data_IF_867990290099
#
_entry.id   IF_867990290099
#
_cell.length_a   1.000
_cell.length_b   1.000
_cell.length_c   1.000
_cell.angle_alpha   90.00
_cell.angle_beta   90.00
_cell.angle_gamma   90.00
#
_symmetry.space_group_name_H-M   'P 1'
#
loop_
_entity.id
_entity.type
_entity.pdbx_description
1 polymer ?
#
# COMPACT_ATOMS: atom_id res chain seq x y z
N UNK A 1 6.98 -19.01 30.92
CA UNK A 1 6.24 -18.43 29.94
C UNK A 1 6.93 -17.19 29.81
N UNK A 2 8.15 -16.59 28.82
CA UNK A 2 9.07 -15.49 28.45
C UNK A 2 7.85 -15.11 27.49
N UNK A 3 7.59 -13.87 28.08
CA UNK A 3 6.93 -12.83 27.17
C UNK A 3 7.96 -12.01 26.26
N UNK A 4 7.65 -12.20 25.09
CA UNK A 4 8.74 -11.74 24.72
C UNK A 4 8.43 -10.41 23.88
N UNK A 5 8.98 -9.03 24.95
CA UNK A 5 8.57 -8.01 25.30
C UNK A 5 9.62 -7.01 24.06
N UNK A 6 9.05 -6.90 23.02
CA UNK A 6 10.01 -6.01 22.18
C UNK A 6 9.92 -4.46 22.61
N UNK A 7 10.81 -3.90 22.75
CA UNK A 7 11.14 -2.37 23.39
C UNK A 7 11.66 -1.84 21.76
N UNK A 8 10.52 -0.86 21.65
CA UNK A 8 11.24 0.32 20.20
C UNK A 8 11.06 1.51 20.28
N UNK A 9 10.93 2.42 19.79
CA UNK A 9 10.45 3.71 19.50
C UNK A 9 9.22 4.04 18.75
N UNK A 10 8.14 4.34 19.31
CA UNK A 10 7.19 4.38 18.36
C UNK A 10 6.87 5.87 18.35
N UNK A 11 6.04 6.21 17.21
CA UNK A 11 5.75 7.37 16.74
C UNK A 11 4.37 7.53 16.41
N UNK A 12 3.27 8.84 17.27
CA UNK A 12 1.56 8.91 16.91
C UNK A 12 2.07 9.29 15.84
N UNK A 13 1.33 8.24 14.56
CA UNK A 13 0.48 8.83 12.96
C UNK A 13 -0.99 8.83 12.86
N UNK A 14 -1.24 10.27 12.80
CA UNK A 14 -2.69 10.21 12.78
C UNK A 14 -3.24 9.31 11.45
N UNK A 15 -4.61 9.45 11.99
CA UNK A 15 -5.65 8.22 11.60
C UNK A 15 -6.21 8.95 9.93
N UNK A 16 -5.70 9.80 9.72
CA UNK A 16 -6.56 10.78 8.31
C UNK A 16 -5.20 11.12 7.44
N UNK A 17 -5.31 10.73 6.18
CA UNK A 17 -4.53 10.53 5.06
C UNK A 17 -3.76 12.03 5.04
N UNK A 18 -4.79 12.77 4.74
CA UNK A 18 -4.60 14.38 5.11
C UNK A 18 -3.67 14.95 5.40
N UNK A 19 -3.42 14.42 6.85
CA UNK A 19 -2.82 14.76 7.79
C UNK A 19 -1.18 15.20 7.22
N UNK A 20 -0.27 16.48 7.29
CA UNK A 20 0.93 16.85 7.00
C UNK A 20 2.00 15.51 8.01
N UNK A 21 1.19 15.40 9.29
CA UNK A 21 2.45 14.39 9.78
C UNK A 21 2.62 12.84 9.03
N UNK A 22 1.76 12.27 8.49
CA UNK A 22 2.02 11.10 7.60
C UNK A 22 2.69 11.40 6.36
N UNK A 23 2.78 12.78 5.57
CA UNK A 23 3.46 12.80 4.50
C UNK A 23 5.15 12.68 5.08
N UNK A 24 5.19 13.45 6.22
CA UNK A 24 6.34 13.49 7.22
C UNK A 24 6.74 12.27 7.73
N UNK A 25 5.67 11.60 8.33
CA UNK A 25 6.59 10.19 8.67
C UNK A 25 7.02 9.48 7.64
N UNK A 26 6.32 9.14 6.45
CA UNK A 26 6.52 8.33 5.00
C UNK A 26 8.18 9.17 4.53
N UNK A 27 8.32 9.90 4.11
CA UNK A 27 9.28 10.56 3.52
C UNK A 27 10.47 9.96 4.93
N UNK A 28 10.43 10.40 6.14
CA UNK A 28 11.38 10.62 6.94
C UNK A 28 11.76 8.82 6.86
N UNK A 29 11.05 7.83 7.09
CA UNK A 29 11.64 6.55 6.62
C UNK A 29 11.97 5.87 5.49
N UNK A 30 11.84 6.73 4.59
CA UNK A 30 12.16 6.47 3.09
C UNK A 30 13.57 6.96 3.23
N UNK A 31 13.70 8.37 3.62
CA UNK A 31 14.97 8.51 3.83
C UNK A 31 15.97 8.37 4.59
N UNK A 32 15.90 7.10 5.47
CA UNK A 32 16.13 6.14 6.61
C UNK A 32 16.79 4.97 5.78
N UNK A 33 15.41 4.45 4.88
CA UNK A 33 15.94 3.85 4.47
C UNK A 33 16.85 3.53 3.15
N UNK A 34 16.88 4.78 2.66
CA UNK A 34 17.69 5.12 1.69
C UNK A 34 19.12 5.47 2.20
N UNK A 35 19.42 6.15 2.84
CA UNK A 35 20.28 6.51 3.56
C UNK A 35 21.29 5.76 4.52
N UNK A 36 20.32 5.21 5.43
CA UNK A 36 21.03 4.09 6.37
C UNK A 36 21.64 2.54 6.22
N UNK A 37 20.69 1.96 4.90
CA UNK A 37 20.97 1.11 4.40
C UNK A 37 21.72 0.81 3.04
N UNK A 38 22.75 1.13 2.97
CA UNK A 38 23.70 1.37 1.58
C UNK A 38 23.77 -0.12 1.27
N UNK A 39 23.30 -0.79 0.05
CA UNK A 39 23.52 -1.45 -0.66
C UNK A 39 22.25 -2.48 -0.39
N UNK A 40 21.68 -2.68 0.63
CA UNK A 40 20.39 -3.76 0.72
C UNK A 40 19.27 -2.77 0.17
N UNK A 41 19.03 -1.93 0.26
CA UNK A 41 17.90 -0.93 -0.40
C UNK A 41 17.95 -0.07 -1.59
N UNK A 42 16.77 -0.91 -2.33
CA UNK A 42 17.37 0.18 -3.82
C UNK A 42 16.48 1.37 -3.91
N UNK A 43 17.78 2.16 -4.41
CA UNK A 43 17.30 3.57 -4.29
C UNK A 43 15.80 3.49 -5.29
N UNK A 44 14.54 4.46 -5.27
CA UNK A 44 14.06 4.74 -6.28
C UNK A 44 14.57 5.43 -7.61
N UNK A 45 14.90 5.09 -8.25
CA UNK A 45 14.78 4.99 -9.98
C UNK A 45 14.51 4.75 -11.07
N UNK A 46 14.04 5.83 -11.77
CA UNK A 46 12.79 5.06 -13.06
C UNK A 46 13.13 4.21 -13.96
N UNK A 47 12.21 3.31 -13.58
CA UNK A 47 11.84 1.82 -14.22
C UNK A 47 11.58 1.54 -15.23
N UNK A 48 11.51 0.78 -16.22
CA UNK A 48 10.29 0.40 -17.09
C UNK A 48 9.00 0.12 -17.04
N UNK A 49 8.26 0.90 -16.89
CA UNK A 49 6.89 0.58 -16.88
C UNK A 49 6.00 -0.44 -17.00
N UNK A 50 5.32 -1.42 -15.97
CA UNK A 50 4.41 -2.50 -16.43
C UNK A 50 3.78 -2.12 -17.87
N UNK A 51 3.16 -3.62 -18.14
CA UNK A 51 2.20 -3.29 -19.05
C UNK A 51 0.91 -1.84 -19.42
N UNK A 52 0.68 -2.00 -17.62
CA UNK A 52 -0.37 -1.14 -17.46
C UNK A 52 -0.05 -0.64 -15.92
N UNK A 53 -0.42 0.77 -15.73
CA UNK A 53 -0.15 1.66 -14.84
C UNK A 53 -1.50 2.36 -14.52
N UNK A 54 -2.21 3.04 -13.26
CA UNK A 54 -2.91 4.06 -12.79
C UNK A 54 -2.37 5.11 -12.91
N UNK A 55 -2.36 6.37 -13.73
CA UNK A 55 -2.21 7.60 -13.50
C UNK A 55 -2.83 8.17 -12.40
N UNK A 56 -2.44 8.66 -11.61
CA UNK A 56 -3.49 9.08 -10.33
C UNK A 56 -3.21 10.36 -10.09
N UNK A 57 -2.82 11.51 -10.83
CA UNK A 57 -2.70 13.03 -11.04
C UNK A 57 -1.65 13.45 -9.62
N UNK A 58 -1.71 14.98 -9.92
CA UNK A 58 -1.04 15.60 -8.93
C UNK A 58 -1.97 15.94 -7.72
N UNK A 59 -3.45 16.02 -7.54
CA UNK A 59 -3.78 16.61 -7.15
C UNK A 59 -5.14 15.88 -6.72
N UNK A 60 -5.69 16.10 -5.51
CA UNK A 60 -7.03 15.63 -5.30
C UNK A 60 -8.34 16.09 -6.27
N UNK A 61 -8.78 15.17 -6.82
CA UNK A 61 -9.73 15.58 -7.63
C UNK A 61 -9.56 15.09 -9.13
N UNK A 62 -8.19 15.52 -9.35
CA UNK A 62 -7.30 14.97 -10.84
C UNK A 62 -8.09 13.16 -10.83
N UNK A 63 -8.48 13.50 -12.57
CA UNK A 63 -9.00 12.25 -13.23
C UNK A 63 -7.50 11.24 -13.12
N UNK A 64 -8.64 10.03 -12.58
CA UNK A 64 -7.72 8.64 -12.38
C UNK A 64 -7.76 7.93 -13.76
N UNK A 65 -6.71 7.46 -14.32
CA UNK A 65 -7.03 6.83 -15.37
C UNK A 65 -5.93 5.37 -15.60
N UNK A 66 -6.31 4.70 -16.32
CA UNK A 66 -5.36 3.59 -16.45
C UNK A 66 -4.62 3.82 -17.81
N UNK A 67 -3.04 3.71 -18.17
CA UNK A 67 -2.10 3.77 -18.99
C UNK A 67 -1.23 2.68 -19.27
N UNK A 68 -1.20 2.61 -20.99
CA UNK A 68 -0.32 1.41 -21.43
C UNK A 68 0.43 2.27 -21.77
N UNK A 69 1.62 2.44 -20.79
CA UNK A 69 2.82 3.34 -20.86
C UNK A 69 3.91 2.47 -20.83
N UNK A 70 3.74 0.81 -21.73
CA UNK A 70 4.75 -0.04 -21.44
C UNK A 70 6.11 0.02 -22.25
N UNK A 71 7.03 0.03 -21.41
CA UNK A 71 8.32 0.44 -21.81
C UNK A 71 8.78 1.83 -21.64
N UNK A 72 8.30 3.07 -21.24
CA UNK A 72 8.48 4.47 -20.42
C UNK A 72 9.37 4.09 -19.10
N UNK A 73 10.24 4.72 -19.22
CA UNK A 73 10.92 5.11 -17.71
C UNK A 73 10.57 5.99 -16.61
N UNK A 74 9.61 5.62 -15.84
CA UNK A 74 8.83 6.03 -14.68
C UNK A 74 8.83 5.53 -13.04
N UNK A 75 9.01 6.47 -12.09
CA UNK A 75 8.68 5.92 -10.87
C UNK A 75 7.02 5.49 -10.62
N UNK A 76 7.22 4.32 -10.01
CA UNK A 76 5.77 4.03 -9.76
C UNK A 76 5.62 3.67 -8.07
N UNK A 77 4.39 3.53 -7.78
CA UNK A 77 4.07 2.26 -6.33
C UNK A 77 3.17 1.09 -6.45
N UNK A 78 3.41 0.29 -5.99
CA UNK A 78 2.73 -0.83 -5.77
C UNK A 78 1.98 -1.23 -4.82
N UNK A 79 0.81 -1.82 -5.45
CA UNK A 79 -0.18 -1.52 -4.39
C UNK A 79 -0.48 -3.32 -3.93
N UNK A 80 -0.40 -3.58 -2.76
CA UNK A 80 -0.40 -5.13 -2.41
C UNK A 80 -1.89 -5.06 -1.51
N UNK A 81 -3.32 -6.05 -1.71
CA UNK A 81 -4.15 -5.64 -1.18
C UNK A 81 -4.81 -7.31 -1.16
N UNK A 82 -5.81 -7.49 -0.33
CA UNK A 82 -7.39 -8.35 -0.53
C UNK A 82 -8.10 -7.49 -1.06
N UNK A 83 -8.66 -8.24 -2.38
CA UNK A 83 -9.77 -7.87 -3.04
C UNK A 83 -11.01 -8.21 -1.43
N UNK A 84 -10.81 -9.19 -0.89
CA UNK A 84 -12.27 -9.86 0.27
C UNK A 84 -13.06 -10.32 -0.62
N UNK A 85 -14.63 -10.53 0.00
CA UNK A 85 -15.67 -11.55 -0.43
C UNK A 85 -16.66 -10.46 -0.60
N UNK A 86 -16.47 -8.91 -1.13
CA UNK A 86 -17.53 -8.40 -1.35
C UNK A 86 -17.54 -7.39 -2.71
N UNK A 87 -17.92 -6.36 -2.54
CA UNK A 87 -17.85 -5.84 -4.16
C UNK A 87 -16.50 -5.30 -4.63
N UNK A 88 -15.80 -5.29 -3.74
CA UNK A 88 -13.87 -5.30 -3.85
C UNK A 88 -13.19 -3.73 -4.60
N UNK A 89 -12.29 -3.55 -4.93
CA UNK A 89 -11.69 -2.98 -5.38
C UNK A 89 -12.60 -2.83 -7.15
N UNK A 90 -12.59 -1.72 -7.92
CA UNK A 90 -12.83 -2.09 -9.40
C UNK A 90 -11.97 -2.53 -10.03
N UNK A 91 -12.36 -3.62 -10.99
CA UNK A 91 -11.70 -4.38 -11.95
C UNK A 91 -11.26 -4.12 -13.19
N UNK A 92 -10.52 -4.08 -13.78
CA UNK A 92 -10.63 -3.99 -15.38
C UNK A 92 -10.98 -5.36 -16.22
N UNK A 93 -12.29 -5.17 -16.96
CA UNK A 93 -12.28 -6.36 -17.52
C UNK A 93 -12.43 -5.91 -19.21
N UNK A 94 -12.42 -6.38 -20.15
CA UNK A 94 -11.90 -6.27 -21.63
C UNK A 94 -13.34 -5.43 -22.07
N UNK A 95 -14.49 -5.47 -21.48
CA UNK A 95 -15.66 -4.71 -21.69
C UNK A 95 -15.44 -3.27 -21.35
N UNK A 96 -14.68 -2.82 -20.16
CA UNK A 96 -14.48 -1.74 -19.91
C UNK A 96 -13.09 -0.91 -19.34
N UNK A 97 -12.34 -1.78 -20.04
CA UNK A 97 -10.53 -1.26 -20.65
C UNK A 97 -10.23 0.18 -21.13
N UNK A 98 -11.50 0.03 -22.08
CA UNK A 98 -11.97 1.16 -22.96
C UNK A 98 -11.56 2.72 -21.43
N UNK A 99 -12.96 2.25 -20.98
CA UNK A 99 -13.27 3.19 -20.35
C UNK A 99 -12.67 3.79 -18.96
N UNK A 100 -11.68 2.63 -18.61
CA UNK A 100 -10.63 2.75 -17.81
C UNK A 100 -9.59 4.01 -18.05
N UNK A 101 -9.64 3.37 -19.40
CA UNK A 101 -8.25 4.49 -19.97
C UNK A 101 -8.56 6.16 -19.85
N UNK A 102 -10.00 6.27 -20.23
CA UNK A 102 -10.24 7.84 -20.02
C UNK A 102 -10.52 8.28 -19.04
N UNK A 103 -10.85 7.35 -17.91
CA UNK A 103 -11.35 7.10 -16.23
C UNK A 103 -11.13 6.10 -15.65
N UNK A 104 -11.11 5.83 -14.48
CA UNK A 104 -11.04 4.84 -13.68
C UNK A 104 -12.20 5.26 -13.29
N UNK A 105 -13.18 4.74 -12.36
CA UNK A 105 -14.75 5.33 -11.83
C UNK A 105 -14.25 5.66 -10.05
N UNK A 106 -14.67 6.38 -9.80
CA UNK A 106 -14.04 6.49 -8.33
C UNK A 106 -14.54 5.52 -7.28
N UNK A 107 -13.36 5.11 -6.64
CA UNK A 107 -13.27 3.61 -5.80
C UNK A 107 -14.17 2.85 -5.54
N UNK A 108 -15.82 3.67 -5.66
CA UNK A 108 -16.34 3.04 -4.74
C UNK A 108 -16.54 2.73 -3.19
N UNK A 109 -16.68 1.64 -2.47
CA UNK A 109 -16.38 1.31 -1.26
C UNK A 109 -15.33 1.13 -1.09
N UNK A 110 -14.22 0.84 -1.80
CA UNK A 110 -12.64 0.84 -1.75
C UNK A 110 -11.96 1.80 -1.19
N UNK A 111 -11.82 2.02 0.00
CA UNK A 111 -11.10 3.13 0.94
C UNK A 111 -9.95 2.82 0.92
N UNK A 112 -9.57 1.16 0.50
CA UNK A 112 -8.10 0.80 0.43
C UNK A 112 -7.08 1.44 -1.22
N UNK A 113 -7.93 1.37 -1.75
CA UNK A 113 -7.64 1.88 -2.71
C UNK A 113 -7.45 3.51 -2.97
N UNK A 114 -8.55 4.04 -2.61
CA UNK A 114 -8.53 5.76 -2.20
C UNK A 114 -7.06 6.28 -1.29
N UNK A 115 -6.62 5.83 -0.46
CA UNK A 115 -5.93 5.86 0.52
C UNK A 115 -4.37 5.43 0.08
N UNK A 116 -4.26 4.56 -0.89
CA UNK A 116 -2.93 4.30 -2.03
C UNK A 116 -3.17 5.61 -3.13
N UNK A 117 -3.93 5.84 -3.57
CA UNK A 117 -3.59 7.10 -4.64
C UNK A 117 -3.58 7.83 -3.77
N UNK A 118 -3.60 8.69 -2.93
CA UNK A 118 -3.74 9.81 -1.64
C UNK A 118 -2.23 9.54 -1.42
N UNK A 119 -1.64 8.74 -1.19
CA UNK A 119 -0.67 8.31 -0.87
C UNK A 119 0.50 8.40 -1.82
N UNK A 120 0.11 7.61 -2.97
CA UNK A 120 0.80 7.85 -4.08
C UNK A 120 0.86 9.76 -4.62
N UNK A 121 -0.14 10.24 -4.46
CA UNK A 121 0.10 12.08 -4.67
C UNK A 121 1.21 12.60 -3.48
N UNK A 122 1.12 12.16 -2.33
CA UNK A 122 1.30 12.68 -1.57
C UNK A 122 2.98 12.72 -1.76
N UNK A 123 3.30 11.54 -1.78
CA UNK A 123 4.83 11.09 -2.00
C UNK A 123 5.44 11.97 -4.12
N UNK A 124 4.26 12.52 -4.44
CA UNK A 124 5.09 12.79 -5.81
C UNK A 124 5.02 11.68 -6.69
N UNK A 125 4.85 10.67 -6.80
CA UNK A 125 4.71 9.43 -7.81
C UNK A 125 3.66 9.38 -8.78
N UNK A 126 4.11 9.40 -9.82
CA UNK A 126 3.03 9.62 -11.04
C UNK A 126 2.25 8.64 -10.88
N UNK A 127 2.67 7.27 -10.60
CA UNK A 127 2.18 6.03 -11.15
C UNK A 127 1.90 5.31 -9.99
N UNK A 128 0.25 4.44 -9.92
CA UNK A 128 0.36 3.31 -9.04
C UNK A 128 0.02 2.19 -9.87
N UNK A 129 0.56 1.12 -9.76
CA UNK A 129 0.17 -0.34 -9.87
C UNK A 129 -0.53 -1.36 -9.04
N UNK A 130 -1.61 -1.70 -9.68
CA UNK A 130 -3.10 -2.16 -8.73
C UNK A 130 -3.35 -3.42 -9.80
N UNK A 131 -2.82 -4.64 -8.74
CA UNK A 131 -3.64 -6.40 -9.56
C UNK A 131 -5.17 -5.86 -10.18
N UNK A 132 -6.02 -5.86 -9.80
CA UNK A 132 -7.17 -5.59 -10.01
C UNK A 132 -7.40 -5.04 -11.13
N UNK A 133 -6.80 -3.95 -11.46
CA UNK A 133 -6.92 -2.28 -12.48
C UNK A 133 -5.83 -2.62 -13.29
N UNK A 134 -4.74 -3.19 -13.60
CA UNK A 134 -3.84 -3.12 -13.86
C UNK A 134 -3.53 -4.59 -15.01
N UNK A 135 -4.16 -5.61 -14.55
CA UNK A 135 -4.64 -6.94 -15.05
C UNK A 135 -5.90 -6.80 -15.87
N UNK A 136 -6.30 -7.58 -16.79
CA UNK A 136 -7.61 -7.90 -17.62
C UNK A 136 -8.10 -8.96 -16.84
N UNK A 137 -9.18 -9.10 -16.05
CA UNK A 137 -9.20 -9.77 -14.93
C UNK A 137 -10.13 -11.15 -15.38
N UNK A 138 -10.83 -10.56 -16.81
CA UNK A 138 -11.78 -11.61 -18.00
C UNK A 138 -10.87 -12.22 -19.11
N UNK A 139 -9.68 -11.86 -19.19
CA UNK A 139 -8.83 -12.23 -20.36
C UNK A 139 -7.67 -13.50 -19.58
N UNK A 140 -7.58 -14.47 -19.98
CA UNK A 140 -6.50 -15.45 -19.60
C UNK A 140 -5.43 -15.25 -19.72
N UNK A 141 -5.05 -15.13 -21.20
CA UNK A 141 -3.99 -14.44 -21.64
C UNK A 141 -3.00 -13.14 -20.96
N UNK A 142 -4.00 -12.37 -20.99
CA UNK A 142 -2.90 -11.28 -20.03
C UNK A 142 -3.11 -11.62 -18.43
N UNK A 143 -4.02 -12.42 -18.31
CA UNK A 143 -4.02 -13.04 -16.53
C UNK A 143 -1.93 -14.00 -16.55
N UNK A 144 -2.19 -14.43 -17.61
CA UNK A 144 -1.10 -15.18 -17.54
C UNK A 144 0.39 -14.65 -17.68
N UNK A 145 0.26 -13.71 -18.58
CA UNK A 145 1.60 -12.84 -19.11
C UNK A 145 1.51 -12.09 -17.67
N UNK A 146 0.78 -11.00 -17.42
CA UNK A 146 1.31 -10.28 -16.30
C UNK A 146 1.43 -11.24 -14.81
N UNK A 147 0.91 -12.12 -14.19
CA UNK A 147 0.91 -12.52 -13.19
C UNK A 147 1.97 -13.55 -13.51
N UNK A 148 2.68 -13.76 -14.58
CA UNK A 148 4.05 -14.16 -14.49
C UNK A 148 5.37 -13.44 -14.23
N UNK A 149 4.85 -12.20 -14.43
CA UNK A 149 6.01 -10.83 -14.07
C UNK A 149 5.49 -10.43 -12.71
N UNK A 150 4.67 -10.80 -12.17
CA UNK A 150 4.15 -9.86 -10.57
C UNK A 150 5.63 -9.69 -9.57
N UNK A 151 6.38 -10.65 -9.17
CA UNK A 151 7.57 -10.41 -8.42
C UNK A 151 8.29 -9.38 -9.16
N UNK A 152 8.74 -9.39 -10.54
CA UNK A 152 9.58 -8.02 -10.91
C UNK A 152 8.93 -6.57 -11.18
N UNK A 153 7.45 -6.74 -11.00
CA UNK A 153 6.36 -5.26 -10.96
C UNK A 153 7.28 -5.00 -9.46
N UNK A 154 6.66 -5.91 -8.30
CA UNK A 154 6.43 -5.34 -7.18
C UNK A 154 8.46 -4.88 -6.77
N UNK A 155 8.88 -6.19 -7.29
CA UNK A 155 10.73 -5.63 -7.25
C UNK A 155 10.90 -4.49 -7.61
N UNK A 156 10.50 -4.02 -8.56
CA UNK A 156 10.59 -2.25 -9.56
C UNK A 156 9.97 -1.29 -8.74
N UNK A 157 8.94 -1.75 -8.63
CA UNK A 157 8.40 -0.68 -7.39
C UNK A 157 8.76 0.26 -6.82
N UNK A 158 9.03 1.85 -6.89
CA UNK A 158 9.67 2.30 -6.00
C UNK A 158 9.37 2.19 -4.41
N UNK A 159 8.03 1.77 -3.80
CA UNK A 159 7.31 1.35 -2.72
C UNK A 159 6.94 0.49 -2.98
N UNK A 160 6.74 -0.45 -2.08
CA UNK A 160 5.15 -1.22 -2.00
C UNK A 160 4.80 -1.06 -1.03
N UNK A 161 2.77 -0.25 -1.13
CA UNK A 161 2.15 -0.21 -0.28
C UNK A 161 1.25 -1.73 -0.10
N UNK A 162 1.70 -1.87 1.66
CA UNK A 162 0.64 -3.20 2.05
C UNK A 162 -0.05 -2.94 3.12
N UNK A 163 -1.30 -3.16 2.19
CA UNK A 163 -3.11 -3.46 3.30
C UNK A 163 -2.82 -4.03 4.02
N UNK A 164 -1.94 -4.41 5.27
CA UNK A 164 -1.66 -5.68 5.88
C UNK A 164 -2.76 -6.14 7.03
N UNK A 165 -3.20 -4.76 7.34
CA UNK A 165 -4.47 -4.43 8.44
C UNK A 165 -5.75 -4.82 8.06
N UNK A 166 -5.78 -4.83 6.62
CA UNK A 166 -7.01 -4.22 5.65
C UNK A 166 -7.55 -5.56 5.30
N UNK A 167 -8.70 -6.48 5.54
CA UNK A 167 -8.81 -7.92 5.41
C UNK A 167 -9.87 -7.76 3.98
N UNK A 168 -10.55 -6.90 3.61
CA UNK A 168 -10.77 -6.13 2.08
C UNK A 168 -10.72 -4.80 1.86
N UNK A 169 -10.98 -4.27 0.51
CA UNK A 169 -10.77 -3.41 0.38
C UNK A 169 -11.62 -2.20 1.15
N UNK A 170 -12.39 -2.29 1.95
CA UNK A 170 -13.14 -1.21 2.30
C UNK A 170 -12.68 -0.51 3.72
N UNK A 171 -11.63 -1.10 3.94
CA UNK A 171 -11.35 -1.21 5.37
C UNK A 171 -10.58 0.74 5.60
N UNK A 172 -9.61 0.14 4.34
CA UNK A 172 -8.48 1.25 4.41
C UNK A 172 -7.14 1.33 4.61
N UNK A 173 -5.64 2.17 4.69
CA UNK A 173 -4.88 1.61 5.27
C UNK A 173 -4.74 2.44 6.34
N UNK A 174 -5.20 3.10 6.92
CA UNK A 174 -4.85 3.58 8.60
C UNK A 174 -6.30 3.53 9.47
N UNK A 175 -6.47 2.17 9.76
CA UNK A 175 -7.63 1.97 10.67
C UNK A 175 -6.80 2.69 12.34
N UNK A 176 -8.33 2.35 12.99
CA UNK A 176 -8.02 2.68 14.18
C UNK A 176 -7.31 1.80 15.38
N UNK A 177 -5.95 2.32 16.06
CA UNK A 177 -5.10 1.81 15.98
C UNK A 177 -6.01 1.03 17.61
N UNK A 178 -5.03 -0.38 18.13
CA UNK A 178 -5.54 -0.80 19.43
C UNK A 178 -5.30 0.30 20.41
N UNK A 179 -5.95 0.26 21.61
CA UNK A 179 -5.94 1.12 23.15
C UNK A 179 -4.43 1.05 23.40
N UNK A 180 -3.79 1.77 23.44
CA UNK A 180 -2.31 1.95 24.60
C UNK A 180 -2.19 1.75 25.68
N UNK A 181 -1.65 1.52 26.28
CA UNK A 181 -1.74 1.46 27.75
C UNK A 181 -0.41 2.37 28.05
N UNK A 182 -1.00 3.56 28.87
CA UNK A 182 0.38 4.84 28.62
C UNK A 182 0.82 4.47 30.48
N UNK A 183 1.93 3.93 30.71
CA UNK A 183 2.94 4.20 31.99
C UNK A 183 3.62 5.19 32.19
N UNK A 184 3.57 6.04 33.39
CA UNK A 184 4.01 7.42 33.54
C UNK A 184 4.92 7.01 34.82
N UNK A 185 6.45 7.84 34.55
CA UNK A 185 7.05 7.19 35.88
C UNK A 185 8.26 8.72 36.08
N UNK A 186 8.76 8.43 37.07
CA UNK A 186 10.41 9.26 37.51
C UNK A 186 11.58 8.58 37.53
N UNK A 187 12.59 8.66 37.02
CA UNK A 187 13.62 7.51 37.21
C UNK A 187 14.13 7.92 38.45
N UNK A 188 15.46 7.29 38.73
CA UNK A 188 16.39 7.39 39.86
C UNK A 188 16.76 9.01 39.73
N UNK A 189 17.03 9.65 38.65
CA UNK A 189 18.02 11.01 38.38
C UNK A 189 16.45 11.85 38.71
N UNK A 190 15.57 11.92 38.82
CA UNK A 190 14.37 12.94 38.98
C UNK A 190 13.70 13.40 37.36
N UNK A 191 13.63 12.67 36.61
CA UNK A 191 13.41 12.68 35.16
C UNK A 191 12.51 11.69 34.53
N UNK A 192 11.31 12.58 34.33
CA UNK A 192 10.00 12.32 33.97
C UNK A 192 10.10 11.36 32.66
N UNK A 193 9.43 10.05 32.69
CA UNK A 193 9.48 9.21 31.80
C UNK A 193 7.78 8.97 31.42
N UNK A 194 7.68 8.43 30.11
CA UNK A 194 6.45 8.06 29.21
C UNK A 194 6.53 7.22 28.71
N UNK A 195 5.98 5.50 28.69
CA UNK A 195 6.52 4.42 28.19
C UNK A 195 4.88 3.95 27.31
N UNK A 196 4.48 3.43 26.33
CA UNK A 196 3.54 3.09 25.71
C UNK A 196 3.64 1.82 25.76
N UNK A 197 2.50 1.30 25.84
CA UNK A 197 2.45 -0.81 25.89
C UNK A 197 1.36 -0.55 25.09
N UNK A 198 1.61 -1.64 24.31
CA UNK A 198 0.37 -2.30 23.57
C UNK A 198 0.80 -3.91 22.95
N UNK A 199 -0.33 -4.30 22.94
CA UNK A 199 -0.20 -5.97 22.45
C UNK A 199 0.67 -6.10 21.46
N UNK A 200 1.78 -7.35 21.20
CA UNK A 200 2.23 -7.43 19.88
C UNK A 200 1.50 -8.11 19.38
N UNK A 201 0.85 -7.52 17.73
CA UNK A 201 0.36 -8.23 16.99
C UNK A 201 1.12 -9.35 16.21
N UNK A 202 0.43 -10.52 16.50
CA UNK A 202 1.07 -11.47 16.15
C UNK A 202 1.51 -11.51 14.70
N UNK A 203 2.50 -12.04 14.11
CA UNK A 203 2.76 -12.32 12.68
C UNK A 203 2.34 -13.03 12.46
N UNK A 204 1.88 -14.11 12.36
CA UNK A 204 0.73 -14.68 11.81
C UNK A 204 -0.50 -14.15 11.73
N UNK A 205 -1.48 -13.37 11.98
CA UNK A 205 -2.35 -12.78 11.82
C UNK A 205 -2.16 -12.34 10.49
N UNK A 206 -1.20 -11.88 9.95
CA UNK A 206 -0.79 -11.08 8.36
C UNK A 206 -0.78 -12.74 7.34
N UNK A 207 -0.54 -13.70 7.77
CA UNK A 207 -0.55 -14.79 6.69
C UNK A 207 -1.99 -16.08 6.86
N UNK A 208 -2.79 -15.93 7.20
CA UNK A 208 -3.92 -16.56 7.03
C UNK A 208 -4.59 -15.73 5.85
N UNK A 209 -4.64 -15.05 5.45
CA UNK A 209 -5.32 -14.56 4.11
C UNK A 209 -4.31 -14.43 2.85
N UNK A 210 -3.52 -15.14 2.87
CA UNK A 210 -3.07 -15.39 1.40
C UNK A 210 -2.84 -17.33 1.20
N UNK A 211 -3.98 -17.76 1.34
CA UNK A 211 -4.46 -19.24 1.07
C UNK A 211 -4.85 -18.48 -0.63
N UNK A 212 -4.09 -18.81 -1.77
CA UNK A 212 -4.13 -18.34 -2.24
C UNK A 212 -5.53 -19.39 -3.66
N UNK A 213 -5.86 -20.62 -2.95
CA UNK A 213 -6.15 -21.73 -4.07
C UNK A 213 -7.88 -21.98 -3.97
N UNK A 214 -8.96 -20.79 -2.86
CA UNK A 214 -9.64 -21.36 -2.77
C UNK A 214 -10.18 -20.46 -3.45
N UNK A 215 -10.11 -18.85 -4.25
CA UNK A 215 -10.96 -18.42 -4.52
C UNK A 215 -11.27 -18.62 -6.40
N UNK A 216 -11.16 -20.11 -6.86
CA UNK A 216 -11.35 -20.50 -8.42
C UNK A 216 -12.71 -21.53 -8.73
N UNK A 217 -13.31 -21.36 -7.44
CA UNK A 217 -15.05 -21.67 -7.79
C UNK A 217 -15.71 -21.22 -7.07
N UNK A 218 -16.48 -20.28 -7.58
CA UNK A 218 -17.90 -19.57 -7.68
C UNK A 218 -18.32 -18.65 -8.28
#
# INVERSE_FOLDING_TARGET
MLLNIVIGHGVDIPTQIQHTGITNFLKRYIDQCQNNHPGKCKKPEPVSLPKRVVAVGSHSGDVVKLVEDAGKDAEYLALSHSWGSGQGPPKTLRTNLKAHKDSIPPSGNSKTLHDAIEITRLLQIPYLWVDSLCIVQDDPLDWEDESAKMALIYADASLTIAASSAPNGETGLLADRAKVHRIQGVDTRGVGYKIYVREQPSHYNFVEQFNYHDNLNG
#
